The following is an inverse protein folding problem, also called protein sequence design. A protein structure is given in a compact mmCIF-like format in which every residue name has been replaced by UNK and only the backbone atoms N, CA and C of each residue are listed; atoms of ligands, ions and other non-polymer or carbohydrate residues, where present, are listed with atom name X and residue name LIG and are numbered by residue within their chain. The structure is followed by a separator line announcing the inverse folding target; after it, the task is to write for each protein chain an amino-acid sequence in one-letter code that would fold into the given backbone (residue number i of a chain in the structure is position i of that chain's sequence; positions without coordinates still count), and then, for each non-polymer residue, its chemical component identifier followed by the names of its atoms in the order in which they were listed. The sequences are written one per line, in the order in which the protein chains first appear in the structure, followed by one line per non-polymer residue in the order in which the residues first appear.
data_IF_095845306682
#
_entry.id   IF_095845306682
#
_cell.length_a   1.000
_cell.length_b   1.000
_cell.length_c   1.000
_cell.angle_alpha   90.00
_cell.angle_beta   90.00
_cell.angle_gamma   90.00
#
_symmetry.space_group_name_H-M   'P 1'
#
loop_
_entity.id
_entity.type
_entity.pdbx_description
1 polymer ?
#
# COMPACT_ATOMS: atom_id res chain seq x y z
N UNK A 1 13.02 12.23 -5.87
CA UNK A 1 12.82 10.88 -5.45
C UNK A 1 13.89 10.37 -4.85
N UNK A 2 14.87 9.74 -6.06
CA UNK A 2 16.13 8.97 -6.23
C UNK A 2 16.99 9.89 -5.40
N UNK A 3 17.29 11.36 -5.22
CA UNK A 3 18.05 11.85 -4.35
C UNK A 3 17.67 11.97 -3.33
N UNK A 4 16.15 11.45 -2.48
CA UNK A 4 16.21 11.37 -1.16
C UNK A 4 16.56 9.81 -0.90
N UNK A 5 16.50 9.03 -1.81
CA UNK A 5 16.88 7.34 -1.54
C UNK A 5 18.47 7.30 -1.59
N UNK A 6 19.14 8.25 -2.28
CA UNK A 6 20.77 8.45 -1.90
C UNK A 6 21.28 8.90 -1.37
N UNK A 7 20.40 10.07 -0.12
CA UNK A 7 20.43 10.56 0.78
C UNK A 7 20.41 9.25 2.33
N UNK A 8 19.44 9.25 1.89
CA UNK A 8 18.71 7.75 2.91
C UNK A 8 20.06 6.37 3.12
N UNK A 9 20.38 6.23 1.65
CA UNK A 9 21.69 5.53 1.95
C UNK A 9 22.57 5.84 2.86
N UNK A 10 23.43 6.76 2.36
CA UNK A 10 24.49 7.57 2.88
C UNK A 10 24.14 7.72 4.02
N UNK A 11 23.32 8.47 4.69
CA UNK A 11 23.07 8.66 5.85
C UNK A 11 22.51 7.62 7.16
N UNK A 12 22.18 6.76 6.80
CA UNK A 12 21.45 5.67 7.48
C UNK A 12 21.95 3.84 7.48
N UNK A 13 21.97 3.49 5.70
CA UNK A 13 22.19 2.49 5.48
C UNK A 13 23.99 2.15 5.46
N UNK A 14 24.60 3.18 4.72
CA UNK A 14 25.84 2.97 4.56
C UNK A 14 26.49 2.89 6.18
N UNK A 15 26.38 3.07 7.24
CA UNK A 15 27.32 3.56 8.19
C UNK A 15 26.58 1.60 9.09
N UNK A 16 25.75 1.32 8.89
CA UNK A 16 24.99 -0.18 9.56
C UNK A 16 25.12 -1.52 8.59
N UNK A 17 24.91 -1.54 7.32
CA UNK A 17 25.37 -2.05 6.10
C UNK A 17 25.46 -1.85 4.90
N UNK A 18 26.91 -1.28 4.90
CA UNK A 18 27.91 -1.07 4.10
C UNK A 18 27.85 -2.18 3.13
N UNK A 19 27.59 -3.21 2.76
CA UNK A 19 28.34 -4.13 1.66
C UNK A 19 26.44 -4.18 0.71
N UNK A 20 25.62 -3.77 1.70
CA UNK A 20 24.17 -3.27 1.05
C UNK A 20 24.25 -2.22 0.01
N UNK A 21 24.83 -1.06 0.61
CA UNK A 21 24.81 0.69 0.39
C UNK A 21 25.31 0.39 -1.00
N UNK A 22 26.53 -0.07 -1.51
CA UNK A 22 27.45 -0.36 -2.39
C UNK A 22 26.47 -0.45 -3.95
N UNK A 23 25.77 -1.61 -3.81
CA UNK A 23 24.67 -2.05 -4.81
C UNK A 23 23.60 -1.29 -4.73
N UNK A 24 22.69 -0.56 -3.54
CA UNK A 24 22.08 0.09 -3.93
C UNK A 24 22.24 1.27 -4.22
N UNK A 25 23.49 1.56 -4.25
CA UNK A 25 24.03 3.10 -4.94
C UNK A 25 24.07 2.84 -6.12
N UNK A 26 24.64 1.40 -6.72
CA UNK A 26 24.55 1.26 -8.08
C UNK A 26 23.65 1.23 -8.77
N UNK A 27 22.42 0.28 -8.27
CA UNK A 27 21.26 0.53 -8.66
C UNK A 27 20.71 1.37 -8.95
N UNK A 28 20.87 2.62 -8.25
CA UNK A 28 20.30 4.25 -8.09
C UNK A 28 20.56 4.85 -9.33
N UNK A 29 22.37 4.49 -9.62
CA UNK A 29 23.10 4.88 -10.76
C UNK A 29 22.31 4.69 -11.86
N UNK A 30 22.15 3.43 -11.93
CA UNK A 30 21.47 2.49 -13.24
C UNK A 30 20.56 3.00 -13.44
N UNK A 31 19.33 3.30 -12.54
CA UNK A 31 18.40 3.82 -12.48
C UNK A 31 18.25 5.69 -12.92
N UNK A 32 19.32 6.50 -12.73
CA UNK A 32 18.93 7.76 -12.96
C UNK A 32 19.76 7.72 -14.54
N UNK A 33 20.19 6.68 -14.89
CA UNK A 33 21.01 6.51 -16.52
C UNK A 33 19.72 6.36 -17.28
N UNK A 34 18.60 5.76 -16.49
CA UNK A 34 17.35 4.98 -17.22
C UNK A 34 17.63 3.61 -17.99
N UNK A 35 18.87 3.06 -17.72
CA UNK A 35 19.24 1.41 -17.18
C UNK A 35 18.47 0.33 -16.65
N UNK A 36 18.58 -0.76 -17.09
CA UNK A 36 17.53 -1.85 -16.63
C UNK A 36 18.75 -2.22 -15.77
N UNK A 37 18.69 -2.90 -14.42
CA UNK A 37 19.74 -3.65 -13.49
C UNK A 37 19.66 -4.88 -14.09
N UNK A 38 21.28 -5.08 -14.14
CA UNK A 38 21.57 -6.72 -14.43
C UNK A 38 20.96 -7.68 -13.06
N UNK A 39 21.21 -8.88 -13.17
CA UNK A 39 20.38 -9.86 -12.64
C UNK A 39 21.03 -10.03 -11.08
N UNK A 40 22.28 -9.40 -11.13
CA UNK A 40 23.25 -9.42 -9.60
C UNK A 40 22.70 -8.21 -8.63
N UNK A 41 22.34 -6.93 -9.07
CA UNK A 41 21.83 -5.42 -9.05
C UNK A 41 20.43 -5.88 -8.33
N UNK A 42 19.69 -6.62 -9.42
CA UNK A 42 18.37 -7.03 -9.38
C UNK A 42 18.20 -7.61 -7.74
N UNK A 43 18.64 -9.17 -8.06
CA UNK A 43 18.87 -9.56 -6.84
C UNK A 43 18.94 -9.19 -5.27
N UNK A 44 20.44 -8.53 -5.36
CA UNK A 44 20.66 -7.86 -4.45
C UNK A 44 19.50 -6.75 -3.74
N UNK A 45 19.05 -5.64 -4.47
CA UNK A 45 17.32 -5.21 -4.62
C UNK A 45 16.47 -5.92 -3.85
N UNK A 46 16.60 -7.34 -4.67
CA UNK A 46 15.31 -8.06 -3.90
C UNK A 46 15.25 -8.64 -2.74
N UNK A 47 16.15 -9.03 -2.09
CA UNK A 47 17.12 -8.90 -0.99
C UNK A 47 16.51 -8.52 0.09
N UNK A 48 17.47 -7.17 -0.61
CA UNK A 48 16.76 -5.69 0.56
C UNK A 48 15.72 -5.31 0.90
N UNK A 49 14.49 -5.93 0.13
CA UNK A 49 13.32 -5.35 -0.11
C UNK A 49 12.61 -6.63 0.57
N UNK A 50 13.20 -7.91 1.13
CA UNK A 50 12.66 -8.82 1.49
C UNK A 50 13.28 -8.82 2.73
N UNK A 51 14.07 -7.95 3.31
CA UNK A 51 14.60 -7.87 4.61
C UNK A 51 13.19 -6.76 5.79
N UNK A 52 13.42 -7.50 7.26
CA UNK A 52 12.24 -7.33 8.17
C UNK A 52 12.81 -5.60 8.64
N UNK A 53 14.31 -4.91 8.63
CA UNK A 53 14.47 -3.88 8.87
C UNK A 53 13.50 -2.89 8.19
N UNK A 54 12.74 -1.69 8.39
CA UNK A 54 12.27 -0.21 7.89
C UNK A 54 13.15 0.32 6.93
N UNK A 55 14.25 0.43 7.14
CA UNK A 55 15.12 1.35 6.74
C UNK A 55 15.77 0.53 5.35
N UNK A 56 15.79 -0.88 5.48
CA UNK A 56 16.07 -1.86 3.84
C UNK A 56 15.00 -1.66 3.41
N UNK A 57 14.02 -2.29 3.71
CA UNK A 57 12.63 -2.56 2.83
C UNK A 57 11.99 -1.84 2.23
N UNK A 58 12.45 -0.47 2.86
CA UNK A 58 11.27 1.09 2.31
C UNK A 58 12.51 1.38 0.89
N UNK A 59 13.36 1.12 0.69
CA UNK A 59 14.77 1.58 -0.19
C UNK A 59 14.24 -0.32 -1.05
N UNK A 60 14.66 -1.12 -0.40
CA UNK A 60 14.70 -1.90 -1.76
C UNK A 60 12.95 -2.30 -2.38
N UNK A 61 11.97 -1.67 -1.83
CA UNK A 61 10.92 -1.21 -2.38
C UNK A 61 10.60 -0.45 -3.24
N UNK A 62 11.24 0.60 -2.72
CA UNK A 62 11.01 1.63 -3.72
C UNK A 62 11.43 2.09 -4.74
N UNK A 63 12.94 1.07 -4.88
CA UNK A 63 13.54 0.78 -6.27
C UNK A 63 12.89 -0.54 -7.25
N UNK A 64 12.60 -1.54 -6.56
CA UNK A 64 11.60 -2.24 -7.02
C UNK A 64 10.33 -1.31 -7.74
N UNK A 65 9.57 -0.88 -7.10
CA UNK A 65 8.68 0.07 -7.28
C UNK A 65 8.91 0.80 -8.47
N UNK A 66 9.79 1.27 -8.57
CA UNK A 66 10.34 2.21 -9.95
C UNK A 66 10.66 0.90 -11.22
N UNK A 67 10.71 -0.10 -11.17
CA UNK A 67 11.52 -0.71 -12.16
C UNK A 67 10.29 -1.43 -12.50
N UNK A 68 9.15 -1.91 -11.54
CA UNK A 68 7.79 -2.30 -12.02
C UNK A 68 7.29 -1.91 -13.23
N UNK A 69 7.81 -0.45 -13.20
CA UNK A 69 6.85 0.22 -14.98
C UNK A 69 7.46 -0.25 -16.27
N UNK A 70 8.92 -0.64 -15.81
CA UNK A 70 9.75 -0.63 -17.36
C UNK A 70 10.57 -2.03 -17.43
N UNK A 71 10.64 -2.84 -16.29
CA UNK A 71 11.52 -4.39 -16.35
C UNK A 71 10.88 -5.11 -15.94
N UNK A 72 10.76 -5.98 -16.76
CA UNK A 72 9.75 -7.23 -16.67
C UNK A 72 10.51 -8.18 -15.73
N UNK A 73 12.26 -8.52 -15.65
CA UNK A 73 12.78 -9.26 -14.59
C UNK A 73 11.86 -9.09 -13.19
N UNK A 74 11.96 -7.60 -12.52
CA UNK A 74 11.56 -7.07 -11.60
C UNK A 74 10.50 -7.40 -11.15
N UNK A 75 9.19 -7.47 -12.56
CA UNK A 75 7.72 -7.82 -12.17
C UNK A 75 7.69 -9.40 -11.67
N UNK A 76 8.42 -10.31 -12.13
CA UNK A 76 8.99 -11.68 -11.86
C UNK A 76 9.49 -11.90 -10.31
N UNK A 77 10.35 -10.88 -10.29
CA UNK A 77 10.74 -10.53 -8.51
C UNK A 77 9.77 -10.40 -7.81
N UNK A 78 9.05 -9.62 -7.52
CA UNK A 78 7.92 -9.31 -6.62
C UNK A 78 7.07 -9.93 -6.75
N UNK A 79 6.19 -10.86 -7.74
CA UNK A 79 5.55 -11.89 -7.74
C UNK A 79 6.55 -13.54 -7.06
N UNK A 80 7.38 -13.37 -7.07
CA UNK A 80 7.97 -14.30 -6.60
C UNK A 80 7.76 -14.00 -4.59
N UNK A 81 8.32 -12.49 -4.16
CA UNK A 81 8.66 -12.14 -3.02
C UNK A 81 7.02 -12.65 -2.51
N UNK A 82 5.57 -12.28 -3.52
CA UNK A 82 4.50 -12.34 -3.31
C UNK A 82 4.27 -14.25 -2.77
N UNK A 83 4.98 -14.50 -3.04
CA UNK A 83 5.06 -16.19 -2.95
C UNK A 83 5.66 -16.46 -1.39
N UNK A 84 6.62 -15.69 -1.15
CA UNK A 84 7.61 -16.26 0.17
C UNK A 84 6.67 -17.08 0.92
N UNK A 85 7.39 -18.05 1.79
CA UNK A 85 7.02 -18.66 3.19
C UNK A 85 6.90 -17.81 4.60
N UNK A 86 7.42 -16.25 3.96
CA UNK A 86 7.72 -15.68 5.18
C UNK A 86 7.10 -14.42 4.81
N UNK A 87 5.92 -14.24 6.31
CA UNK A 87 4.62 -13.44 5.69
C UNK A 87 5.01 -11.63 5.58
N UNK A 88 6.48 -11.44 6.35
CA UNK A 88 6.86 -10.12 6.34
C UNK A 88 7.25 -9.51 4.56
N UNK A 89 7.90 -10.77 3.82
CA UNK A 89 8.57 -10.51 2.42
C UNK A 89 7.03 -10.63 1.80
N UNK A 90 5.83 -11.60 1.69
CA UNK A 90 4.58 -11.10 1.38
C UNK A 90 3.91 -9.43 1.12
N UNK A 91 4.07 -10.02 2.48
CA UNK A 91 3.77 -7.82 2.66
C UNK A 91 4.42 -6.87 2.27
N UNK A 92 5.75 -7.05 1.68
CA UNK A 92 6.42 -6.35 1.46
C UNK A 92 6.64 -6.26 -0.02
N UNK A 93 6.03 -7.39 -0.24
CA UNK A 93 6.05 -7.07 -2.23
C UNK A 93 4.53 -6.60 -2.38
N UNK A 94 3.95 -6.53 -1.83
CA UNK A 94 2.87 -5.22 -1.55
C UNK A 94 3.06 -3.98 -1.61
N UNK A 95 4.08 -4.06 -0.97
CA UNK A 95 4.67 -2.31 -0.87
C UNK A 95 5.44 -1.65 -2.02
N UNK A 96 5.88 -3.21 -2.64
CA UNK A 96 6.13 -2.50 -4.68
C UNK A 96 5.44 -2.10 -5.42
N UNK A 97 4.17 -2.34 -5.25
CA UNK A 97 3.03 -1.71 -5.67
C UNK A 97 2.98 -0.32 -6.14
N UNK A 98 2.68 0.56 -7.01
CA UNK A 98 1.84 1.67 -7.52
C UNK A 98 1.05 1.46 -8.69
N UNK A 99 0.45 3.07 -8.71
CA UNK A 99 -0.31 3.57 -9.79
C UNK A 99 0.68 2.56 -11.41
N UNK A 100 1.66 2.90 -11.23
CA UNK A 100 2.20 2.44 -12.83
C UNK A 100 2.61 0.93 -13.03
N UNK A 101 2.28 0.67 -11.69
CA UNK A 101 2.31 -1.11 -11.88
C UNK A 101 0.88 -1.60 -12.88
N UNK A 102 1.18 -2.55 -13.70
CA UNK A 102 0.60 -3.05 -14.73
C UNK A 102 -0.79 -3.90 -13.92
N UNK A 103 -2.19 -4.00 -14.26
CA UNK A 103 -3.17 -4.05 -13.48
C UNK A 103 -3.29 -5.59 -13.12
N UNK A 104 -2.68 -6.15 -14.10
CA UNK A 104 -2.41 -7.70 -14.21
C UNK A 104 -1.59 -7.71 -12.78
N UNK A 105 -0.35 -7.99 -12.68
CA UNK A 105 0.28 -7.92 -11.67
C UNK A 105 -0.51 -7.15 -10.35
N UNK A 106 -0.64 -6.05 -10.15
CA UNK A 106 -1.65 -5.88 -8.91
C UNK A 106 -2.25 -6.67 -8.55
N UNK A 107 -3.27 -6.93 -9.83
CA UNK A 107 -4.69 -7.64 -8.83
C UNK A 107 -4.39 -9.07 -8.64
N UNK A 108 -3.21 -9.53 -9.62
CA UNK A 108 -2.78 -10.85 -9.40
C UNK A 108 -1.88 -10.89 -7.68
N UNK A 109 -1.31 -10.23 -7.15
CA UNK A 109 -0.71 -9.92 -5.76
C UNK A 109 -1.59 -9.17 -4.55
N UNK A 110 -2.58 -8.51 -5.28
CA UNK A 110 -3.66 -8.18 -3.98
C UNK A 110 -4.34 -9.09 -3.59
N UNK A 111 -4.68 -9.83 -4.87
CA UNK A 111 -5.92 -11.00 -5.12
C UNK A 111 -5.46 -11.86 -4.16
N UNK A 112 -4.20 -12.31 -4.60
CA UNK A 112 -3.75 -13.32 -3.56
C UNK A 112 -3.47 -13.03 -2.19
N UNK A 113 -3.15 -11.89 -1.92
CA UNK A 113 -2.49 -11.37 -0.55
C UNK A 113 -3.86 -10.93 0.42
N UNK A 114 -5.38 -10.84 -0.64
CA UNK A 114 -6.23 -10.94 0.07
C UNK A 114 -7.30 -12.21 0.80
N UNK A 115 -6.62 -13.00 0.37
CA UNK A 115 -6.60 -14.54 0.98
C UNK A 115 -5.67 -15.29 1.83
N UNK A 116 -4.43 -14.04 2.08
CA UNK A 116 -3.27 -14.73 2.59
C UNK A 116 -3.57 -15.24 4.04
N UNK A 117 -2.54 -16.27 4.45
CA UNK A 117 -2.91 -16.52 5.70
C UNK A 117 -2.49 -15.94 7.17
N UNK A 118 -2.17 -14.80 6.97
CA UNK A 118 -1.54 -13.92 7.86
C UNK A 118 -2.37 -12.27 7.73
N UNK A 119 -2.97 -12.27 9.13
CA UNK A 119 -3.64 -10.95 9.04
C UNK A 119 -3.53 -9.88 8.39
N UNK A 120 -1.93 -9.65 8.79
CA UNK A 120 -0.99 -8.68 8.27
C UNK A 120 -0.70 -8.10 7.10
N UNK A 121 -0.62 -9.31 6.47
CA UNK A 121 -0.81 -9.53 4.53
C UNK A 121 -2.14 -9.39 4.27
N UNK A 122 -3.23 -9.64 4.83
CA UNK A 122 -4.57 -9.26 4.58
C UNK A 122 -4.84 -7.45 4.68
N UNK A 123 -4.29 -7.65 5.89
CA UNK A 123 -4.34 -6.00 6.28
C UNK A 123 -3.44 -4.90 5.32
N UNK A 124 -2.63 -5.37 4.63
CA UNK A 124 -1.78 -4.57 4.04
C UNK A 124 -2.49 -4.63 2.74
N UNK A 125 -3.03 -5.53 2.41
CA UNK A 125 -3.51 -5.75 0.71
C UNK A 125 -4.97 -4.79 1.02
N UNK A 126 -5.67 -4.71 1.20
CA UNK A 126 -6.56 -3.92 1.59
C UNK A 126 -6.12 -2.40 2.12
N UNK A 127 -5.64 -2.08 2.16
CA UNK A 127 -4.56 -1.11 2.43
C UNK A 127 -4.18 -0.43 1.40
N UNK A 128 -3.69 -0.96 0.43
CA UNK A 128 -2.95 -1.34 -0.76
C UNK A 128 -3.88 -0.99 -1.83
N UNK A 129 -5.05 -1.73 -1.69
CA UNK A 129 -6.45 -1.89 -2.63
C UNK A 129 -7.00 -0.28 -2.47
N UNK A 130 -7.34 0.17 -1.25
CA UNK A 130 -7.31 1.52 -0.88
C UNK A 130 -7.06 2.57 -1.72
N UNK A 131 -5.42 2.29 -1.53
CA UNK A 131 -4.61 3.64 -1.93
C UNK A 131 -4.57 3.27 -3.36
N UNK A 132 -4.83 2.53 -4.13
CA UNK A 132 -4.62 2.13 -5.72
C UNK A 132 -6.24 2.32 -6.61
N UNK A 133 -7.09 2.35 -5.60
CA UNK A 133 -8.62 3.07 -5.71
C UNK A 133 -9.29 1.13 -6.59
N UNK A 134 -8.99 0.51 -6.28
CA UNK A 134 -9.02 -0.91 -7.18
C UNK A 134 -10.48 -1.44 -6.99
N UNK A 135 -11.63 -0.64 -7.86
CA UNK A 135 -12.87 -1.29 -7.44
C UNK A 135 -12.81 -2.86 -7.82
N UNK A 136 -12.00 -3.53 -9.11
CA UNK A 136 -12.22 -4.46 -9.15
C UNK A 136 -11.89 -5.83 -7.85
N UNK A 137 -11.25 -5.38 -6.77
CA UNK A 137 -10.78 -6.44 -5.78
C UNK A 137 -12.24 -6.29 -4.77
N UNK A 138 -12.62 -5.49 -4.83
CA UNK A 138 -13.92 -5.05 -3.48
C UNK A 138 -14.77 -6.33 -3.20
N UNK A 139 -15.09 -7.32 -4.13
CA UNK A 139 -15.73 -8.48 -4.37
C UNK A 139 -14.89 -9.47 -3.23
N UNK A 140 -13.93 -9.33 -3.94
CA UNK A 140 -12.80 -10.57 -2.93
C UNK A 140 -12.30 -10.15 -1.76
N UNK A 141 -12.57 -8.56 -1.37
CA UNK A 141 -12.01 -7.80 -0.15
C UNK A 141 -13.77 -8.45 0.97
N UNK A 142 -14.58 -8.45 0.24
CA UNK A 142 -15.94 -8.62 1.26
C UNK A 142 -15.66 -10.27 1.55
N UNK A 143 -15.15 -11.40 0.51
CA UNK A 143 -14.93 -12.32 0.59
C UNK A 143 -13.91 -12.34 2.41
N UNK A 144 -12.94 -11.81 1.69
CA UNK A 144 -11.73 -11.92 2.69
C UNK A 144 -12.19 -11.73 4.31
N UNK A 145 -12.79 -10.37 4.50
CA UNK A 145 -13.72 -10.11 5.73
C UNK A 145 -14.80 -11.20 6.07
N UNK A 146 -15.51 -11.85 5.76
CA UNK A 146 -16.13 -13.77 6.29
C UNK A 146 -15.46 -13.93 6.75
N UNK A 147 -13.70 -14.32 6.66
CA UNK A 147 -13.31 -14.96 7.33
C UNK A 147 -12.00 -14.09 8.13
N UNK A 148 -11.82 -13.18 8.09
CA UNK A 148 -10.58 -12.36 8.74
C UNK A 148 -11.48 -12.25 10.31
N UNK A 149 -10.36 -12.92 11.00
CA UNK A 149 -10.64 -12.85 12.62
C UNK A 149 -10.19 -12.10 14.07
N UNK A 150 -9.13 -11.29 13.12
CA UNK A 150 -8.01 -10.27 13.45
C UNK A 150 -8.82 -8.76 13.18
N UNK A 151 -9.74 -8.22 14.44
CA UNK A 151 -10.78 -7.10 14.42
C UNK A 151 -10.09 -5.81 13.98
N UNK A 152 -9.02 -5.55 14.25
CA UNK A 152 -8.39 -4.56 13.34
C UNK A 152 -7.97 -4.59 12.41
N UNK A 153 -8.05 -6.06 11.51
CA UNK A 153 -7.82 -6.46 10.24
C UNK A 153 -9.21 -5.78 9.52
N UNK A 154 -9.99 -6.59 9.74
CA UNK A 154 -11.58 -6.78 9.41
C UNK A 154 -11.71 -4.92 9.53
N UNK A 155 -11.54 -4.49 10.72
CA UNK A 155 -11.99 -3.06 10.87
C UNK A 155 -11.49 -2.23 9.13
N UNK A 156 -10.18 -2.42 9.20
CA UNK A 156 -9.57 -1.61 8.11
C UNK A 156 -10.23 -2.49 6.89
N UNK A 157 -10.12 -3.43 6.85
CA UNK A 157 -10.87 -3.93 5.34
C UNK A 157 -12.14 -3.53 5.26
N UNK A 158 -13.30 -3.24 5.93
CA UNK A 158 -14.53 -2.79 6.24
C UNK A 158 -14.12 -1.05 5.66
N UNK A 159 -13.15 -0.39 6.30
CA UNK A 159 -13.04 0.78 6.18
C UNK A 159 -12.64 1.33 4.18
N UNK A 160 -12.13 0.03 4.26
CA UNK A 160 -11.15 0.71 2.57
C UNK A 160 -12.74 -0.26 1.50
N UNK A 161 -13.59 -0.96 1.98
CA UNK A 161 -14.41 -1.70 0.74
C UNK A 161 -15.37 -0.22 0.60
N UNK A 162 -15.85 0.40 1.98
CA UNK A 162 -16.47 1.63 1.79
C UNK A 162 -16.06 2.57 0.84
N UNK A 163 -14.57 3.02 1.40
CA UNK A 163 -14.09 3.99 0.50
C UNK A 163 -14.12 4.14 -1.09
N UNK A 164 -13.35 2.63 -1.40
CA UNK A 164 -13.63 2.08 -2.78
C UNK A 164 -15.11 2.26 -3.26
N UNK A 165 -15.63 1.87 -2.48
CA UNK A 165 -16.83 1.39 -3.22
C UNK A 165 -17.70 2.62 -3.15
N UNK A 166 -18.10 3.74 -2.03
CA UNK A 166 -19.20 4.30 -1.89
C UNK A 166 -18.34 5.66 -1.58
N UNK A 167 -17.21 5.53 -1.71
CA UNK A 167 -16.17 6.95 -1.69
C UNK A 167 -16.33 7.94 0.13
N UNK A 168 -17.00 6.67 1.07
CA UNK A 168 -17.20 6.54 2.54
C UNK A 168 -17.40 5.60 3.04
N UNK A 169 -16.91 5.49 4.69
CA UNK A 169 -17.40 4.51 5.57
C UNK A 169 -17.73 4.87 7.09
N UNK A 170 -19.03 4.00 7.25
CA UNK A 170 -19.45 5.09 8.59
C UNK A 170 -19.30 3.88 9.22
N UNK A 171 -18.76 4.60 11.02
CA UNK A 171 -18.88 3.50 12.08
C UNK A 171 -19.51 3.95 13.37
N UNK A 172 -20.12 3.08 14.23
CA UNK A 172 -20.81 4.24 15.17
C UNK A 172 -19.28 4.58 16.23
N UNK A 173 -19.40 5.85 16.46
CA UNK A 173 -18.84 6.43 17.32
C UNK A 173 -19.10 6.32 18.88
N UNK A 174 -20.37 6.25 19.53
CA UNK A 174 -20.72 5.98 20.66
C UNK A 174 -22.22 6.37 20.67
N UNK A 175 -23.36 6.03 21.31
CA UNK A 175 -24.70 6.04 21.23
C UNK A 175 -25.39 7.44 20.70
N UNK A 176 -24.73 8.31 20.79
CA UNK A 176 -25.29 9.55 20.23
C UNK A 176 -24.44 10.31 18.86
N UNK A 177 -23.46 9.50 18.46
CA UNK A 177 -22.52 9.79 16.62
C UNK A 177 -22.07 8.98 16.29
N UNK A 178 -21.49 8.99 15.09
CA UNK A 178 -21.13 8.06 13.92
C UNK A 178 -19.64 8.41 13.66
N UNK A 179 -18.95 8.21 13.16
CA UNK A 179 -17.67 8.12 12.90
C UNK A 179 -17.62 7.92 11.17
N UNK A 180 -17.31 9.32 10.38
CA UNK A 180 -17.66 9.03 9.00
C UNK A 180 -16.36 9.43 8.21
N UNK A 181 -15.90 7.98 7.57
CA UNK A 181 -14.54 8.18 6.57
C UNK A 181 -15.00 8.46 5.59
N UNK A 182 -13.91 9.64 5.06
CA UNK A 182 -14.47 10.38 3.53
C UNK A 182 -13.38 10.09 2.93
N UNK A 183 -13.38 9.54 1.49
CA UNK A 183 -12.26 9.73 0.62
C UNK A 183 -11.74 10.70 -0.41
N UNK A 184 -10.97 11.31 -0.18
CA UNK A 184 -10.32 12.74 -0.64
C UNK A 184 -9.01 12.38 -2.05
N UNK A 185 -8.77 13.14 -2.63
CA UNK A 185 -8.36 12.92 -3.22
C UNK A 185 -6.62 13.04 -3.07
N UNK A 186 -6.17 13.52 -1.45
CA UNK A 186 -4.88 13.65 -0.77
C UNK A 186 -5.26 12.43 0.76
N UNK A 187 -6.01 11.74 0.23
CA UNK A 187 -6.51 10.91 1.23
C UNK A 187 -7.27 11.01 2.22
N UNK A 188 -8.26 10.20 2.97
CA UNK A 188 -9.01 9.97 3.58
C UNK A 188 -9.27 11.13 5.01
N UNK A 189 -10.24 11.37 5.26
CA UNK A 189 -11.12 12.02 6.34
C UNK A 189 -11.53 11.48 7.46
N UNK A 190 -11.37 11.89 8.69
CA UNK A 190 -12.52 10.79 9.69
C UNK A 190 -13.53 12.23 10.55
N UNK A 191 -14.64 12.04 10.51
CA UNK A 191 -15.05 13.22 11.23
C UNK A 191 -15.79 13.10 12.06
N UNK A 192 -16.66 12.99 13.24
CA UNK A 192 -16.92 12.76 14.54
C UNK A 192 -18.58 13.27 13.97
N UNK A 193 -20.07 12.81 13.36
CA UNK A 193 -20.65 13.83 13.33
C UNK A 193 -21.94 13.09 14.46
N UNK A 194 -22.74 14.14 14.89
CA UNK A 194 -24.16 13.59 15.55
C UNK A 194 -24.85 12.73 14.69
N UNK A 195 -25.58 12.02 15.97
CA UNK A 195 -26.79 11.14 14.74
C UNK A 195 -27.76 11.35 14.42
N UNK A 196 -28.36 13.40 15.29
CA UNK A 196 -29.48 13.65 15.10
C UNK A 196 -29.04 14.74 13.74
N UNK A 197 -27.61 14.65 13.46
CA UNK A 197 -26.83 15.77 12.19
C UNK A 197 -27.27 14.81 10.52
N UNK A 198 -26.74 13.58 11.31
CA UNK A 198 -26.98 12.53 10.28
C UNK A 198 -28.54 12.16 9.55
N UNK A 199 -29.33 11.89 10.57
CA UNK A 199 -30.46 12.22 9.95
C UNK A 199 -31.77 13.18 9.49
N UNK A 200 -30.94 14.37 10.03
CA UNK A 200 -31.23 15.57 9.61
C UNK A 200 -30.93 16.39 8.10
N UNK A 201 -29.84 15.75 8.04
CA UNK A 201 -29.36 16.01 6.56
C UNK A 201 -28.88 15.25 5.76
N UNK A 202 -28.92 13.95 5.91
CA UNK A 202 -28.54 12.43 5.08
C UNK A 202 -26.68 12.67 4.93
N UNK A 203 -26.66 10.84 4.84
CA UNK A 203 -24.99 11.31 4.65
C UNK A 203 -24.72 11.70 3.50
N UNK A 204 -25.28 11.50 2.15
CA UNK A 204 -24.46 12.50 0.76
C UNK A 204 -24.48 13.97 0.89
N UNK A 205 -24.81 14.48 1.83
CA UNK A 205 -24.97 15.96 1.81
C UNK A 205 -23.80 16.52 2.77
N UNK A 206 -23.19 15.05 3.77
CA UNK A 206 -22.39 15.54 4.89
C UNK A 206 -21.25 14.92 4.06
N UNK A 207 -21.08 14.32 3.00
CA UNK A 207 -19.94 13.90 1.72
C UNK A 207 -19.79 14.65 1.60
N UNK A 208 -20.66 15.53 0.52
CA UNK A 208 -20.32 16.59 0.12
C UNK A 208 -19.77 17.60 0.60
N UNK A 209 -20.04 17.91 1.61
CA UNK A 209 -19.69 19.12 2.47
C UNK A 209 -18.21 18.96 3.24
N UNK A 210 -17.79 17.41 3.17
CA UNK A 210 -16.83 17.30 3.48
C UNK A 210 -15.82 17.12 2.61
N UNK A 211 -16.53 16.76 0.96
CA UNK A 211 -15.11 17.32 0.16
C UNK A 211 -15.30 18.56 -0.72
N UNK A 212 -15.98 19.50 -0.18
CA UNK A 212 -16.25 20.69 -0.87
C UNK A 212 -15.81 21.70 0.43
N UNK A 213 -16.00 21.28 1.19
CA UNK A 213 -15.17 22.36 2.71
C UNK A 213 -13.77 22.51 2.82
N UNK A 214 -12.76 22.28 2.04
CA UNK A 214 -11.46 22.76 2.32
C UNK A 214 -11.00 23.19 0.96
N UNK A 215 -10.17 24.21 0.75
CA UNK A 215 -9.83 24.82 -0.38
C UNK A 215 -8.62 23.69 -0.93
N UNK A 216 -8.97 23.05 -2.02
CA UNK A 216 -8.10 22.63 -3.35
C UNK A 216 -7.02 23.81 -3.05
N UNK A 217 -5.54 23.57 -1.94
CA UNK A 217 -4.38 24.34 -2.44
C UNK A 217 -3.41 23.20 -2.89
#
# INVERSE_FOLDING_TARGET
MLSLLIDAIQSYVTPHWPDASVGLLRAISLLNSNENLDDKTLSLVASVASEKSPALYNIGTEILNILLGRQQSAKQVVLGMSQSKLAHVRRNAILCLSETSSTELVNAIIGSSLQDKSSLVRQKAADWAGRLNLLSVVERMEEAVKIENHPETRKIMLIEIGLIRDGYYMCPADPAATYIYVRLEHGPILERVENSVLEEQGIERIVEKLRGGRPQI
#
